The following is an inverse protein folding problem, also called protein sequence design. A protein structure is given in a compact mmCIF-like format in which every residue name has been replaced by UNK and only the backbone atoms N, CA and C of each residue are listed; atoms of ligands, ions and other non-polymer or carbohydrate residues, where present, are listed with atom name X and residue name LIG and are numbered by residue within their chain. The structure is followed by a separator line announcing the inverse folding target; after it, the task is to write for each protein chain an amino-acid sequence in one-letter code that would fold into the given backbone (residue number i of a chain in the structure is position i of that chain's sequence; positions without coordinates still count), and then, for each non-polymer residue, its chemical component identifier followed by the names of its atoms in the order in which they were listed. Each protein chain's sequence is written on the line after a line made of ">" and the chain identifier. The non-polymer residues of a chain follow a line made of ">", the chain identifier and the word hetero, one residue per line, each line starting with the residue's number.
data_IF_146278555783
#
_entry.id   IF_146278555783
#
_cell.length_a   1.000
_cell.length_b   1.000
_cell.length_c   1.000
_cell.angle_alpha   90.00
_cell.angle_beta   90.00
_cell.angle_gamma   90.00
#
_symmetry.space_group_name_H-M   'P 1'
#
loop_
_entity.id
_entity.type
_entity.pdbx_description
1 polymer ?
#
# COMPACT_ATOMS: atom_id res chain seq x y z
N UNK A 1 27.29 16.29 -19.64
CA UNK A 1 27.23 15.25 -19.01
C UNK A 1 25.75 15.22 -17.99
N UNK A 2 25.08 14.49 -18.45
CA UNK A 2 23.54 14.14 -17.58
C UNK A 2 23.97 13.68 -16.21
N UNK A 3 23.92 14.07 -15.18
CA UNK A 3 23.65 13.38 -13.70
C UNK A 3 22.51 13.10 -13.60
N UNK A 4 21.93 11.90 -13.50
CA UNK A 4 20.84 11.03 -13.50
C UNK A 4 20.82 11.65 -11.57
N UNK A 5 19.48 12.45 -10.98
CA UNK A 5 19.41 12.33 -9.88
C UNK A 5 18.06 11.33 -9.25
N UNK A 6 18.60 10.22 -8.21
CA UNK A 6 18.13 9.76 -7.27
C UNK A 6 17.74 9.92 -6.19
N UNK A 7 16.13 10.09 -5.61
CA UNK A 7 15.62 10.39 -4.78
C UNK A 7 15.97 8.97 -3.53
N UNK A 8 16.52 9.71 -2.15
CA UNK A 8 17.24 9.29 -0.94
C UNK A 8 16.48 9.73 0.41
N UNK A 9 15.56 9.46 1.40
CA UNK A 9 15.56 9.66 2.69
C UNK A 9 16.47 9.22 3.17
N UNK A 10 17.04 10.24 4.09
CA UNK A 10 18.15 10.17 4.82
C UNK A 10 18.02 9.80 6.50
N UNK A 11 17.52 8.80 7.03
CA UNK A 11 17.62 9.09 9.00
C UNK A 11 18.55 10.09 9.60
N UNK A 12 17.66 11.10 10.07
CA UNK A 12 18.67 11.54 11.35
C UNK A 12 18.11 10.59 12.89
N UNK A 13 19.20 10.15 13.21
CA UNK A 13 19.01 9.12 14.42
C UNK A 13 19.45 10.35 15.34
N UNK A 14 17.72 10.24 16.13
CA UNK A 14 17.75 11.11 17.64
C UNK A 14 16.31 11.25 17.63
N UNK A 15 16.81 10.39 19.55
CA UNK A 15 15.11 9.56 20.04
C UNK A 15 14.58 11.18 20.30
N UNK A 16 13.21 11.33 20.20
CA UNK A 16 12.32 12.49 20.49
C UNK A 16 11.41 12.86 18.99
N UNK A 17 9.95 12.75 19.98
CA UNK A 17 9.16 13.51 18.67
C UNK A 17 9.32 14.32 17.82
N UNK A 18 9.34 14.64 16.71
CA UNK A 18 10.04 15.33 15.56
C UNK A 18 9.88 14.44 13.87
N UNK A 19 9.34 15.83 13.47
CA UNK A 19 8.76 15.58 11.93
C UNK A 19 9.84 14.98 11.20
N UNK A 20 9.51 14.08 10.45
CA UNK A 20 10.36 13.62 9.60
C UNK A 20 10.96 14.75 8.38
N UNK A 21 12.21 15.02 8.62
CA UNK A 21 12.66 16.02 7.57
C UNK A 21 13.98 15.24 6.39
N UNK A 22 13.10 15.59 5.59
CA UNK A 22 13.78 14.64 3.51
C UNK A 22 14.83 15.65 3.88
N UNK A 23 16.02 14.74 3.95
CA UNK A 23 17.50 15.57 3.62
C UNK A 23 17.82 14.98 2.03
N UNK A 24 18.00 16.10 1.18
CA UNK A 24 18.40 15.89 0.18
C UNK A 24 19.91 15.57 -0.41
N UNK A 25 20.10 14.43 -0.28
CA UNK A 25 21.61 14.30 -1.19
C UNK A 25 21.67 14.30 -2.85
N UNK A 26 22.75 14.86 -2.91
CA UNK A 26 23.33 15.17 -3.95
C UNK A 26 24.50 13.80 -4.22
N UNK A 27 24.39 12.84 -5.35
CA UNK A 27 25.51 11.88 -5.58
C UNK A 27 25.81 11.85 -7.10
N UNK A 28 26.90 12.35 -7.10
CA UNK A 28 27.69 12.44 -8.49
C UNK A 28 27.91 11.09 -9.29
N UNK A 29 28.05 10.43 -10.58
CA UNK A 29 28.70 8.87 -10.37
C UNK A 29 29.64 9.48 -11.33
N UNK A 30 30.90 8.69 -11.88
CA UNK A 30 31.82 9.10 -12.04
C UNK A 30 31.82 8.06 -14.10
N UNK A 31 31.89 9.43 -15.12
CA UNK A 31 32.58 8.73 -16.05
C UNK A 31 34.25 8.68 -16.12
N UNK A 32 34.13 7.53 -17.32
CA UNK A 32 34.70 7.59 -18.59
C UNK A 32 35.56 6.59 -19.00
N UNK A 33 34.73 6.97 -21.01
CA UNK A 33 35.07 6.04 -21.45
C UNK A 33 35.00 5.82 -23.20
N UNK A 34 35.84 6.70 -23.16
CA UNK A 34 35.64 7.59 -24.82
C UNK A 34 35.97 6.39 -25.63
N UNK A 35 34.90 5.91 -26.81
CA UNK A 35 35.64 5.76 -28.44
C UNK A 35 34.63 6.55 -29.50
N UNK A 36 35.26 7.13 -30.47
CA UNK A 36 34.45 7.64 -31.55
C UNK A 36 34.51 6.84 -33.14
N UNK A 37 33.01 7.21 -33.59
CA UNK A 37 33.60 6.76 -34.60
C UNK A 37 32.48 7.64 -35.76
N UNK A 38 33.22 8.24 -37.24
CA UNK A 38 32.37 8.93 -38.12
C UNK A 38 31.12 7.89 -38.97
N UNK A 39 30.15 8.34 -38.70
CA UNK A 39 29.20 8.04 -39.71
C UNK A 39 28.31 8.80 -40.01
N UNK A 40 28.58 9.23 -41.42
CA UNK A 40 27.31 10.58 -41.99
C UNK A 40 25.94 9.46 -42.17
N UNK A 41 24.89 10.21 -41.94
CA UNK A 41 23.80 10.48 -42.05
C UNK A 41 22.80 11.63 -41.52
N UNK A 42 22.38 12.36 -42.92
CA UNK A 42 21.39 13.60 -42.53
C UNK A 42 20.09 12.76 -41.31
N UNK A 43 20.30 13.07 -40.50
CA UNK A 43 19.26 13.32 -39.45
C UNK A 43 18.09 14.11 -39.76
N UNK A 44 17.04 13.95 -40.69
CA UNK A 44 15.78 14.94 -40.49
C UNK A 44 15.92 14.94 -39.42
N UNK A 45 15.45 16.09 -39.19
CA UNK A 45 15.39 16.98 -37.71
C UNK A 45 13.85 16.01 -37.21
N UNK A 46 13.51 15.22 -36.08
CA UNK A 46 12.52 14.75 -35.37
C UNK A 46 11.75 16.01 -35.25
N UNK A 47 10.92 16.48 -35.71
CA UNK A 47 9.90 17.44 -35.26
C UNK A 47 8.46 16.67 -34.43
N UNK A 48 9.49 16.00 -33.11
CA UNK A 48 8.36 15.71 -32.29
C UNK A 48 8.60 16.47 -31.24
N UNK A 49 8.11 18.00 -31.01
CA UNK A 49 7.74 18.80 -30.47
C UNK A 49 7.06 17.77 -29.14
N UNK A 50 8.11 16.93 -28.30
CA UNK A 50 7.14 16.67 -27.05
C UNK A 50 6.65 18.24 -26.28
N UNK A 51 4.97 18.15 -26.83
CA UNK A 51 4.52 18.98 -26.09
C UNK A 51 4.75 19.07 -24.59
N UNK A 52 5.26 18.87 -23.96
CA UNK A 52 4.76 18.95 -22.60
C UNK A 52 3.66 19.57 -21.80
N UNK A 53 2.27 19.16 -21.50
CA UNK A 53 1.28 19.87 -21.90
C UNK A 53 1.01 21.08 -20.55
N UNK A 54 1.94 20.48 -19.57
CA UNK A 54 2.19 21.47 -18.01
C UNK A 54 2.62 22.84 -18.45
N UNK A 55 3.10 23.03 -19.78
CA UNK A 55 3.70 24.43 -19.82
C UNK A 55 2.93 25.41 -20.43
N UNK A 56 0.98 24.39 -20.92
CA UNK A 56 0.46 25.38 -21.13
C UNK A 56 -0.52 25.78 -20.25
N UNK A 57 -0.15 25.00 -18.46
CA UNK A 57 -0.91 25.24 -16.98
C UNK A 57 -0.93 26.55 -16.74
N UNK A 58 -0.26 27.84 -17.21
CA UNK A 58 0.01 28.77 -16.89
C UNK A 58 -1.34 29.56 -16.29
N UNK A 59 -1.95 30.37 -15.01
CA UNK A 59 -2.84 31.19 -15.00
C UNK A 59 -2.09 32.48 -14.93
N UNK A 60 -3.32 33.32 -15.31
CA UNK A 60 -3.36 34.85 -15.09
C UNK A 60 -3.14 35.75 -13.43
N UNK A 61 -2.93 36.52 -13.79
CA UNK A 61 -2.08 37.06 -12.22
C UNK A 61 -3.44 37.14 -11.15
N UNK A 62 -4.86 37.55 -11.95
CA UNK A 62 -5.95 37.54 -10.59
C UNK A 62 -6.43 36.28 -10.13
N UNK A 63 -6.20 35.09 -10.76
CA UNK A 63 -6.50 34.04 -10.06
C UNK A 63 -5.23 33.26 -9.56
N UNK A 64 -3.99 33.93 -9.50
CA UNK A 64 -3.07 33.13 -8.10
C UNK A 64 -3.62 33.55 -6.80
N UNK A 65 -3.07 32.16 -5.83
CA UNK A 65 -3.11 32.32 -4.60
C UNK A 65 -1.99 32.34 -4.19
N UNK A 66 -1.97 32.32 -2.62
CA UNK A 66 0.00 32.49 -1.98
C UNK A 66 -0.01 31.31 -2.15
N UNK A 67 -0.61 29.82 -2.20
CA UNK A 67 0.05 28.55 -2.40
C UNK A 67 0.82 28.40 -4.11
N UNK A 68 0.70 29.12 -4.40
CA UNK A 68 1.00 28.96 -6.19
C UNK A 68 2.61 29.35 -6.33
N UNK A 69 2.76 28.46 -7.68
CA UNK A 69 4.48 28.86 -7.67
C UNK A 69 4.28 29.55 -9.06
N UNK A 70 6.02 30.16 -9.18
CA UNK A 70 6.52 30.34 -10.33
C UNK A 70 7.78 30.21 -10.58
N UNK A 71 7.51 29.67 -12.47
CA UNK A 71 8.38 28.82 -13.04
C UNK A 71 8.38 29.57 -13.84
N UNK A 72 9.73 30.44 -14.16
CA UNK A 72 10.31 31.22 -15.47
C UNK A 72 9.56 32.20 -15.59
N UNK A 73 8.95 33.19 -15.04
CA UNK A 73 8.35 34.04 -14.70
C UNK A 73 6.59 33.23 -14.97
N UNK A 74 6.11 32.48 -15.54
CA UNK A 74 4.92 31.66 -15.34
C UNK A 74 3.96 31.23 -14.12
N UNK A 75 3.11 31.70 -14.01
CA UNK A 75 2.80 31.24 -12.34
C UNK A 75 1.73 30.01 -12.71
N UNK A 76 1.88 29.05 -11.58
CA UNK A 76 0.61 27.61 -11.72
C UNK A 76 0.31 27.53 -10.25
N UNK A 77 -1.29 27.00 -10.99
CA UNK A 77 -1.86 26.34 -9.46
C UNK A 77 -1.34 24.87 -9.14
N UNK A 78 -0.99 24.97 -7.65
CA UNK A 78 -0.55 23.50 -7.04
C UNK A 78 -1.57 22.98 -6.42
N UNK A 79 -1.45 21.80 -6.09
CA UNK A 79 -2.12 20.88 -5.04
C UNK A 79 -2.56 21.22 -3.64
N UNK A 80 -3.16 21.10 -3.07
CA UNK A 80 -3.05 22.27 -1.89
C UNK A 80 -1.44 21.22 -1.17
N UNK A 81 -0.48 22.35 -0.43
CA UNK A 81 0.62 22.33 0.08
C UNK A 81 -0.16 22.75 1.83
N UNK A 82 0.37 21.68 2.60
CA UNK A 82 0.79 21.46 4.29
C UNK A 82 1.42 21.98 4.60
N UNK A 83 2.12 23.04 5.50
CA UNK A 83 3.15 24.06 5.46
C UNK A 83 3.75 24.25 4.52
N UNK A 84 3.85 25.06 3.88
CA UNK A 84 4.31 25.40 2.58
C UNK A 84 5.63 26.19 2.97
N UNK A 85 6.15 26.33 4.25
CA UNK A 85 7.23 26.82 4.12
C UNK A 85 8.55 25.75 4.34
N UNK A 86 9.16 24.96 4.95
CA UNK A 86 9.24 24.04 5.43
C UNK A 86 9.68 22.55 3.82
N UNK A 87 9.01 22.75 2.89
CA UNK A 87 8.95 21.67 1.93
C UNK A 87 9.60 22.23 0.06
N UNK A 88 10.81 21.64 -0.19
CA UNK A 88 11.59 21.70 -1.45
C UNK A 88 10.48 21.13 -2.87
N UNK A 89 9.61 20.57 -2.53
CA UNK A 89 8.14 19.77 -3.12
C UNK A 89 7.49 20.45 -3.17
N UNK A 90 6.75 21.05 -4.84
CA UNK A 90 5.44 21.41 -4.97
C UNK A 90 5.26 20.26 -5.85
N UNK A 91 3.40 20.08 -5.88
CA UNK A 91 3.04 19.37 -7.22
C UNK A 91 2.13 20.56 -8.17
N UNK A 92 2.62 21.25 -9.21
CA UNK A 92 1.83 21.81 -10.00
C UNK A 92 0.84 21.09 -10.77
N UNK A 93 -0.42 21.53 -10.85
CA UNK A 93 -1.69 20.98 -11.45
C UNK A 93 -2.18 21.64 -12.79
N UNK A 94 -2.76 20.66 -13.51
CA UNK A 94 -3.79 21.25 -14.46
C UNK A 94 -4.78 22.12 -13.79
N UNK A 95 -5.11 23.48 -14.40
CA UNK A 95 -5.99 24.84 -14.13
C UNK A 95 -7.65 24.11 -14.28
N UNK A 96 -7.96 22.97 -15.20
CA UNK A 96 -8.89 22.35 -15.61
C UNK A 96 -9.43 21.39 -14.22
N UNK A 97 -8.67 20.67 -13.66
CA UNK A 97 -8.94 20.22 -12.41
C UNK A 97 -8.37 21.01 -11.41
N UNK A 98 -10.28 21.19 -10.52
CA UNK A 98 -10.29 21.99 -8.81
C UNK A 98 -9.25 21.55 -7.79
N UNK A 99 -10.01 20.23 -7.81
CA UNK A 99 -9.00 19.61 -7.01
C UNK A 99 -8.94 17.54 -7.52
N UNK A 100 -8.04 17.16 -7.15
CA UNK A 100 -7.53 15.62 -7.39
C UNK A 100 -8.49 14.72 -6.20
N UNK A 101 -9.40 14.29 -6.41
CA UNK A 101 -9.56 12.86 -5.38
C UNK A 101 -9.44 11.71 -5.82
N UNK A 102 -9.68 11.05 -5.29
CA UNK A 102 -9.05 9.13 -5.72
C UNK A 102 -9.74 8.98 -7.19
N UNK A 103 -10.86 9.01 -7.43
CA UNK A 103 -11.53 8.73 -8.76
C UNK A 103 -11.02 9.63 -9.88
N UNK A 104 -11.05 11.13 -9.90
CA UNK A 104 -10.28 11.94 -10.77
C UNK A 104 -9.04 11.36 -10.75
N UNK A 105 -7.89 11.31 -9.85
CA UNK A 105 -6.46 10.73 -9.96
C UNK A 105 -6.32 9.45 -10.84
N UNK A 106 -7.72 8.68 -10.59
CA UNK A 106 -6.98 6.97 -11.48
C UNK A 106 -7.73 7.19 -12.48
N UNK A 107 -8.65 8.07 -12.94
CA UNK A 107 -8.94 8.11 -14.26
C UNK A 107 -7.96 8.55 -15.23
N UNK A 108 -7.67 10.08 -14.68
CA UNK A 108 -6.13 11.01 -14.87
C UNK A 108 -5.10 10.04 -15.19
N UNK A 109 -4.48 8.78 -14.14
CA UNK A 109 -3.56 8.14 -14.61
C UNK A 109 -3.60 7.38 -15.36
N UNK A 110 -5.18 6.70 -16.09
CA UNK A 110 -5.44 5.81 -16.76
C UNK A 110 -5.27 6.25 -18.01
N UNK A 111 -6.10 7.59 -18.64
CA UNK A 111 -6.52 7.70 -19.45
C UNK A 111 -5.59 9.03 -20.14
N UNK A 112 -5.20 9.77 -19.12
CA UNK A 112 -4.41 11.12 -19.47
C UNK A 112 -3.14 11.46 -18.46
N UNK A 113 -2.65 10.43 -18.89
CA UNK A 113 -1.00 10.00 -17.86
C UNK A 113 -0.26 11.69 -17.37
N UNK A 114 -0.13 12.41 -18.68
CA UNK A 114 0.14 13.81 -18.66
C UNK A 114 -0.27 14.47 -18.39
N UNK A 115 -1.30 14.70 -18.03
CA UNK A 115 -2.27 15.50 -17.24
C UNK A 115 -2.24 15.39 -16.00
N UNK A 116 -1.83 13.98 -14.97
CA UNK A 116 -1.44 14.32 -13.49
C UNK A 116 -0.40 15.39 -13.07
N UNK A 117 -0.67 16.02 -11.78
CA UNK A 117 -0.07 16.36 -11.02
C UNK A 117 1.48 17.05 -11.64
N UNK A 118 2.41 17.62 -11.58
CA UNK A 118 4.04 17.67 -12.15
C UNK A 118 4.49 17.86 -11.09
N UNK A 119 5.62 17.19 -10.27
CA UNK A 119 6.41 17.73 -9.35
C UNK A 119 7.13 18.60 -9.60
N UNK A 120 7.45 19.59 -8.87
CA UNK A 120 8.58 20.60 -9.26
C UNK A 120 9.24 20.88 -7.53
N UNK A 121 10.98 21.34 -7.95
CA UNK A 121 11.59 21.28 -7.12
C UNK A 121 12.75 22.90 -6.82
N UNK A 122 12.43 23.08 -5.70
CA UNK A 122 12.83 24.72 -5.59
C UNK A 122 14.43 24.11 -5.46
N UNK A 123 15.54 24.91 -6.17
CA UNK A 123 16.71 24.41 -6.42
C UNK A 123 17.86 25.59 -6.02
N UNK A 124 18.08 25.37 -4.59
CA UNK A 124 19.14 26.00 -4.13
C UNK A 124 20.67 26.37 -4.90
N UNK A 125 20.91 27.84 -4.98
CA UNK A 125 20.71 28.56 -3.78
C UNK A 125 20.02 29.63 -4.09
N UNK A 126 19.48 29.59 -5.88
CA UNK A 126 18.36 30.93 -6.30
C UNK A 126 17.09 30.85 -5.49
N UNK A 127 17.00 29.69 -4.89
CA UNK A 127 15.43 29.57 -4.82
C UNK A 127 14.49 29.52 -5.53
N UNK A 128 14.92 29.27 -7.11
CA UNK A 128 14.08 29.00 -8.19
C UNK A 128 13.43 27.33 -8.42
N UNK A 129 12.38 27.52 -8.62
CA UNK A 129 11.66 26.50 -8.95
C UNK A 129 11.89 25.43 -10.59
N UNK A 130 12.28 24.39 -10.52
CA UNK A 130 12.00 23.07 -11.82
C UNK A 130 10.88 22.76 -11.52
N UNK A 131 10.38 21.93 -12.75
CA UNK A 131 9.35 20.96 -12.96
C UNK A 131 10.52 19.70 -13.29
N UNK A 132 10.21 18.91 -12.33
CA UNK A 132 11.13 16.98 -12.50
C UNK A 132 10.65 16.69 -14.06
N UNK A 133 11.28 16.41 -14.91
CA UNK A 133 10.95 16.25 -15.77
C UNK A 133 10.34 14.57 -16.56
N UNK A 134 10.43 13.81 -15.30
CA UNK A 134 9.99 12.44 -14.92
C UNK A 134 8.20 12.84 -14.23
N UNK A 135 7.74 12.21 -14.80
CA UNK A 135 6.16 12.37 -14.64
C UNK A 135 6.00 11.16 -13.23
N UNK A 136 5.46 11.89 -11.81
CA UNK A 136 5.23 10.98 -10.84
C UNK A 136 5.02 9.75 -10.55
N UNK A 137 3.72 9.49 -11.47
CA UNK A 137 3.09 8.11 -11.54
C UNK A 137 3.18 7.44 -12.98
N UNK A 138 3.75 6.37 -12.48
CA UNK A 138 3.60 5.74 -14.24
C UNK A 138 2.68 4.70 -14.77
N UNK A 139 1.94 4.73 -14.13
CA UNK A 139 0.40 3.46 -14.26
C UNK A 139 -0.55 3.91 -13.07
N UNK A 140 -1.72 3.42 -13.03
CA UNK A 140 -2.79 4.14 -11.98
C UNK A 140 -2.36 3.83 -10.49
N UNK A 141 -2.88 3.89 -9.70
CA UNK A 141 -2.53 3.76 -7.87
C UNK A 141 -2.92 2.37 -7.65
N UNK A 142 -4.04 1.86 -8.30
CA UNK A 142 -4.56 0.61 -8.24
C UNK A 142 -3.44 -0.34 -8.95
N UNK A 143 -2.50 -0.12 -9.98
CA UNK A 143 -1.67 -1.32 -10.84
C UNK A 143 -0.93 -0.95 -10.15
N UNK A 144 -0.52 -0.09 -9.43
CA UNK A 144 1.04 -0.22 -8.35
C UNK A 144 0.78 -1.35 -7.09
N UNK A 145 -0.53 -1.18 -6.72
CA UNK A 145 -1.06 -2.39 -5.58
C UNK A 145 -1.30 -3.37 -6.28
N UNK A 146 -1.21 -3.88 -7.13
CA UNK A 146 -1.56 -5.37 -8.24
C UNK A 146 -0.59 -5.93 -8.48
N UNK A 147 0.97 -4.79 -8.63
CA UNK A 147 2.14 -5.36 -8.66
C UNK A 147 2.60 -5.72 -7.70
N UNK A 148 2.14 -5.96 -6.38
CA UNK A 148 2.64 -6.27 -5.16
C UNK A 148 2.04 -7.35 -4.78
N UNK A 149 0.52 -7.24 -5.11
CA UNK A 149 -0.50 -8.59 -4.62
C UNK A 149 -1.27 -8.90 -5.33
N UNK A 150 -0.75 -9.34 -6.24
CA UNK A 150 -1.34 -10.09 -7.57
C UNK A 150 -2.77 -11.00 -7.29
N UNK A 151 -2.65 -11.25 -6.42
CA UNK A 151 -3.51 -12.47 -6.36
C UNK A 151 -4.91 -12.25 -5.68
N UNK A 152 -5.22 -10.73 -5.20
CA UNK A 152 -6.01 -9.78 -5.00
C UNK A 152 -7.14 -9.30 -5.52
N UNK A 153 -8.14 -10.12 -5.72
CA UNK A 153 -9.54 -9.54 -6.42
C UNK A 153 -9.36 -7.65 -6.67
N UNK A 154 -10.12 -7.78 -7.61
CA UNK A 154 -9.99 -6.33 -8.41
C UNK A 154 -10.42 -5.26 -7.47
N UNK A 155 -11.75 -5.85 -6.82
CA UNK A 155 -12.39 -4.40 -5.90
C UNK A 155 -11.37 -4.15 -5.03
N UNK A 156 -10.49 -5.60 -3.86
CA UNK A 156 -9.69 -5.33 -2.88
C UNK A 156 -9.09 -4.22 -3.86
N UNK A 157 -8.53 -4.73 -4.98
CA UNK A 157 -7.23 -3.99 -4.96
C UNK A 157 -7.19 -2.23 -5.22
N UNK A 158 -8.73 -2.21 -6.05
CA UNK A 158 -9.27 -0.90 -5.90
C UNK A 158 -9.47 -0.08 -4.19
N UNK A 159 -9.84 -1.12 -3.59
CA UNK A 159 -9.99 -0.55 -2.02
C UNK A 159 -9.13 -0.19 -1.41
N UNK A 160 -7.89 -0.84 -1.51
CA UNK A 160 -6.57 -0.66 -1.35
C UNK A 160 -5.83 0.33 -1.31
N UNK A 161 -6.02 0.73 -2.91
CA UNK A 161 -5.44 2.03 -3.73
C UNK A 161 -6.28 2.93 -2.73
N UNK A 162 -7.63 3.01 -2.56
CA UNK A 162 -8.45 4.31 -1.93
C UNK A 162 -7.62 4.53 -0.89
N UNK A 163 -7.60 3.62 -0.17
CA UNK A 163 -7.55 3.56 1.41
C UNK A 163 -6.04 4.07 1.69
N UNK A 164 -5.14 3.57 0.34
CA UNK A 164 -3.73 4.04 0.71
C UNK A 164 -3.42 5.40 0.32
N UNK A 165 -4.28 5.75 -1.00
CA UNK A 165 -4.39 7.77 -1.26
C UNK A 165 -4.75 8.48 0.04
N UNK A 166 -5.94 7.66 0.85
CA UNK A 166 -6.36 8.61 1.87
C UNK A 166 -5.46 8.97 3.06
N UNK A 167 -4.89 7.79 3.10
CA UNK A 167 -3.91 7.78 4.33
C UNK A 167 -2.64 8.38 3.94
N UNK A 168 -2.37 8.29 3.06
CA UNK A 168 -1.15 9.45 2.25
C UNK A 168 -1.13 10.58 2.36
N UNK A 169 -2.89 11.29 1.87
CA UNK A 169 -2.74 12.52 1.57
C UNK A 169 -3.38 13.12 3.26
N UNK A 170 -4.07 12.46 3.97
CA UNK A 170 -4.94 12.72 5.50
C UNK A 170 -6.38 12.49 4.93
N UNK A 171 -6.53 12.82 4.00
CA UNK A 171 -8.25 13.14 3.35
C UNK A 171 -8.36 12.44 2.22
N UNK A 172 -9.25 12.58 1.40
CA UNK A 172 -9.97 11.54 0.38
C UNK A 172 -9.60 12.88 -1.21
N UNK A 173 -8.74 13.90 -0.89
CA UNK A 173 -8.33 14.81 -1.80
C UNK A 173 -6.36 15.17 -1.73
N UNK A 174 -5.61 15.18 -2.75
CA UNK A 174 -4.21 14.82 -3.02
C UNK A 174 -4.30 15.90 -2.65
N UNK A 175 -2.94 16.31 -1.99
CA UNK A 175 -2.20 16.82 -1.33
C UNK A 175 -0.75 16.65 -1.74
N UNK A 176 0.64 17.78 -1.93
CA UNK A 176 2.14 17.47 -2.67
C UNK A 176 2.58 16.73 -1.17
N UNK A 177 2.09 16.75 -0.58
CA UNK A 177 3.17 15.81 0.85
C UNK A 177 2.29 14.35 0.60
N UNK A 178 1.04 14.03 0.14
CA UNK A 178 0.92 12.77 0.20
C UNK A 178 0.88 12.17 -1.20
N UNK A 179 0.78 12.94 -2.12
CA UNK A 179 1.68 12.53 -3.52
C UNK A 179 3.15 11.84 -3.71
N UNK A 180 4.17 13.15 -2.56
CA UNK A 180 5.53 12.34 -2.58
C UNK A 180 5.10 10.82 -1.72
N UNK A 181 4.73 11.20 -0.61
CA UNK A 181 4.25 9.48 0.34
C UNK A 181 4.03 8.30 -0.54
N UNK A 182 2.89 8.56 -1.34
CA UNK A 182 2.95 7.79 -2.22
C UNK A 182 4.11 6.93 -3.23
N UNK A 183 4.71 8.05 -3.67
CA UNK A 183 5.64 7.69 -4.94
C UNK A 183 7.11 7.10 -3.40
N UNK A 184 6.93 7.47 -2.69
CA UNK A 184 8.13 7.06 -1.58
C UNK A 184 8.06 5.47 -1.33
N UNK A 185 6.48 5.05 -1.29
CA UNK A 185 5.88 4.08 -0.62
C UNK A 185 6.21 2.68 -1.76
N UNK A 186 5.85 3.16 -3.04
CA UNK A 186 5.96 2.34 -4.34
C UNK A 186 7.42 1.95 -4.72
N UNK A 187 8.19 2.76 -4.10
CA UNK A 187 9.87 2.63 -4.56
C UNK A 187 10.30 2.24 -3.23
N UNK A 188 9.49 1.74 -1.96
CA UNK A 188 10.34 1.40 -1.22
C UNK A 188 9.67 -0.37 -1.41
N UNK A 189 8.44 -0.66 -1.77
CA UNK A 189 8.25 -1.81 -2.23
C UNK A 189 9.08 -1.90 -3.25
N UNK A 190 9.60 -1.78 -4.37
CA UNK A 190 10.53 -1.98 -5.23
C UNK A 190 11.82 -2.27 -4.52
N UNK A 191 12.25 -1.93 -3.70
CA UNK A 191 13.88 -1.97 -3.48
C UNK A 191 14.11 -2.77 -1.72
N UNK A 192 12.69 -3.34 -1.51
CA UNK A 192 11.97 -4.30 -0.23
C UNK A 192 12.78 -3.65 1.26
N UNK A 193 12.49 -2.15 1.07
CA UNK A 193 13.49 -1.44 1.99
C UNK A 193 12.60 -1.71 3.44
N UNK A 194 12.97 -1.26 4.00
CA UNK A 194 12.16 -0.50 5.56
C UNK A 194 11.35 0.61 5.70
N UNK A 195 10.16 0.13 5.79
CA UNK A 195 8.56 1.11 5.30
C UNK A 195 8.61 1.97 6.68
N UNK A 196 9.22 3.32 6.67
CA UNK A 196 8.78 4.05 7.74
C UNK A 196 7.23 4.52 8.07
N UNK A 197 6.25 4.07 7.13
CA UNK A 197 5.09 4.24 7.54
C UNK A 197 4.18 2.77 7.23
N UNK A 198 4.45 1.65 7.73
CA UNK A 198 3.97 0.61 6.96
C UNK A 198 2.19 0.05 7.34
N UNK A 199 1.91 1.29 7.84
CA UNK A 199 -0.23 1.21 7.69
C UNK A 199 -0.21 1.92 6.52
N UNK A 200 0.93 2.55 5.20
CA UNK A 200 0.85 2.87 4.32
C UNK A 200 1.39 1.68 2.73
N UNK A 201 2.07 0.98 3.56
CA UNK A 201 3.06 -0.24 2.99
C UNK A 201 1.97 -1.86 2.47
N UNK A 202 1.24 -1.95 4.05
CA UNK A 202 0.92 -3.54 4.29
C UNK A 202 -0.74 -3.47 4.31
N UNK A 203 -1.73 -3.86 3.00
CA UNK A 203 -3.11 -3.87 3.28
C UNK A 203 -3.72 -4.80 4.47
N UNK A 204 -3.21 -5.51 5.25
CA UNK A 204 -3.13 -5.81 6.32
C UNK A 204 -3.26 -5.00 7.89
N UNK A 205 -2.87 -3.75 7.48
CA UNK A 205 -2.59 -2.68 8.49
C UNK A 205 -3.73 -1.92 8.00
N UNK A 206 -3.70 -1.56 6.87
CA UNK A 206 -4.85 -0.93 6.20
C UNK A 206 -6.46 -1.03 6.80
N UNK A 207 -6.86 -2.77 7.24
CA UNK A 207 -7.83 -2.89 6.84
C UNK A 207 -8.70 -2.08 8.15
N UNK A 208 -9.78 -1.94 8.55
CA UNK A 208 -10.62 -1.71 9.43
C UNK A 208 -10.88 -2.49 10.67
N UNK A 209 -10.58 -2.49 12.02
CA UNK A 209 -10.90 -3.46 12.79
C UNK A 209 -12.27 -3.78 13.16
N UNK A 210 -12.50 -4.82 12.94
CA UNK A 210 -14.35 -5.40 12.55
C UNK A 210 -14.47 -5.86 14.34
N UNK A 211 -15.43 -6.02 14.53
CA UNK A 211 -16.14 -5.54 16.08
C UNK A 211 -16.76 -7.34 16.12
N UNK A 212 -16.27 -8.12 17.18
CA UNK A 212 -17.53 -9.40 17.81
C UNK A 212 -18.20 -8.98 18.53
N UNK A 213 -19.02 -9.39 18.22
CA UNK A 213 -20.60 -9.07 18.71
C UNK A 213 -20.91 -10.91 19.29
N UNK A 214 -22.31 -10.92 20.07
CA UNK A 214 -23.05 -11.90 20.58
C UNK A 214 -23.51 -12.42 19.17
N UNK A 215 -23.28 -13.70 19.41
CA UNK A 215 -23.64 -14.76 18.26
C UNK A 215 -24.89 -15.62 19.20
N UNK A 216 -25.40 -16.67 18.61
CA UNK A 216 -26.86 -17.60 19.29
C UNK A 216 -26.01 -18.70 20.29
N UNK A 217 -26.31 -18.54 21.82
CA UNK A 217 -26.14 -18.95 22.16
C UNK A 217 -24.70 -18.43 23.13
N UNK A 218 -23.30 -19.54 23.32
CA UNK A 218 -22.29 -19.27 23.87
C UNK A 218 -21.47 -18.63 22.82
N UNK A 219 -22.12 -18.59 21.58
CA UNK A 219 -20.95 -18.16 20.26
C UNK A 219 -21.09 -16.72 19.80
N UNK A 220 -19.62 -16.33 19.54
CA UNK A 220 -19.67 -15.39 19.22
C UNK A 220 -19.55 -15.21 17.86
N UNK A 221 -19.87 -13.97 16.84
CA UNK A 221 -20.00 -13.72 15.58
C UNK A 221 -18.74 -12.22 14.91
N UNK A 222 -18.22 -12.95 14.05
CA UNK A 222 -17.49 -11.66 13.26
C UNK A 222 -18.50 -11.81 11.54
N UNK A 223 -19.41 -10.40 11.63
CA UNK A 223 -20.16 -10.37 10.31
C UNK A 223 -19.42 -10.11 9.59
N UNK A 224 -18.69 -10.48 8.21
CA UNK A 224 -17.83 -10.06 6.51
C UNK A 224 -18.90 -8.70 6.30
N UNK A 225 -18.22 -7.74 5.69
CA UNK A 225 -18.59 -6.52 4.84
C UNK A 225 -19.27 -7.75 3.85
N UNK A 226 -19.74 -6.72 2.70
CA UNK A 226 -20.29 -7.46 1.49
C UNK A 226 -18.91 -7.16 0.57
N UNK A 227 -18.51 -8.78 -0.14
CA UNK A 227 -17.61 -8.56 -1.03
C UNK A 227 -17.88 -7.69 -2.33
N UNK A 228 -18.80 -7.42 -2.02
CA UNK A 228 -19.23 -6.10 -3.46
C UNK A 228 -19.05 -4.70 -2.99
N UNK A 229 -18.73 -3.96 -1.64
CA UNK A 229 -18.68 -2.67 -0.77
C UNK A 229 -17.34 -2.39 -1.45
N UNK A 230 -17.67 -0.91 -1.86
CA UNK A 230 -16.62 -0.23 -2.70
C UNK A 230 -15.89 0.12 -1.54
N UNK A 231 -16.27 0.89 -0.55
CA UNK A 231 -15.62 1.89 0.73
C UNK A 231 -16.48 0.97 1.61
N UNK A 232 -15.70 1.42 3.53
CA UNK A 232 -14.29 1.76 3.35
C UNK A 232 -14.07 0.04 3.34
N UNK A 233 -12.20 0.36 3.08
CA UNK A 233 -11.35 -0.95 3.05
C UNK A 233 -11.55 -1.87 4.45
N UNK A 234 -12.45 -2.93 4.72
CA UNK A 234 -12.74 -3.44 5.93
C UNK A 234 -12.59 -5.12 5.36
N UNK A 235 -12.07 -5.43 4.30
CA UNK A 235 -11.90 -6.93 3.94
C UNK A 235 -10.47 -7.41 3.00
N UNK A 236 -10.12 -8.03 2.98
CA UNK A 236 -9.64 -8.13 1.65
C UNK A 236 -10.17 -9.53 1.14
N UNK A 237 -10.40 -9.52 -0.62
CA UNK A 237 -10.37 -10.73 -0.97
C UNK A 237 -9.39 -10.92 -1.70
N UNK A 238 -9.20 -12.56 -1.77
CA UNK A 238 -8.47 -13.32 -3.23
C UNK A 238 -9.09 -13.88 -4.17
N UNK A 239 -9.08 -13.72 -5.32
CA UNK A 239 -9.58 -14.08 -6.02
C UNK A 239 -9.01 -15.82 -6.49
N UNK A 240 -9.74 -16.64 -6.32
CA UNK A 240 -9.61 -18.18 -6.34
C UNK A 240 -9.22 -18.92 -7.71
N UNK A 241 -9.76 -18.10 -8.96
CA UNK A 241 -9.40 -17.99 -10.35
C UNK A 241 -7.90 -17.92 -10.34
N UNK A 242 -6.71 -17.09 -10.07
CA UNK A 242 -6.05 -16.47 -9.73
C UNK A 242 -5.17 -17.60 -8.99
N UNK A 243 -5.90 -18.66 -8.18
CA UNK A 243 -5.12 -19.47 -7.51
C UNK A 243 -5.73 -21.15 -8.06
N UNK A 244 -6.28 -21.05 -8.80
CA UNK A 244 -7.66 -22.54 -9.23
C UNK A 244 -7.13 -24.13 -8.93
N UNK A 245 -5.84 -24.12 -9.15
CA UNK A 245 -5.54 -25.71 -8.84
C UNK A 245 -5.69 -25.80 -6.88
N UNK A 246 -4.74 -24.79 -6.58
CA UNK A 246 -4.20 -24.98 -5.07
C UNK A 246 -6.07 -24.73 -4.93
N UNK A 247 -6.71 -23.77 -4.84
CA UNK A 247 -7.80 -23.29 -4.59
C UNK A 247 -8.91 -25.09 -5.13
N UNK A 248 -9.12 -25.76 -5.66
CA UNK A 248 -9.08 -26.79 -5.53
C UNK A 248 -8.91 -28.19 -4.91
N UNK A 249 -7.50 -28.39 -4.64
CA UNK A 249 -6.88 -28.68 -3.61
C UNK A 249 -7.43 -28.74 -2.27
N UNK A 250 -7.22 -28.19 -2.04
CA UNK A 250 -7.67 -27.03 -0.60
C UNK A 250 -9.13 -27.15 -0.10
N UNK A 251 -9.78 -26.73 -1.14
CA UNK A 251 -11.99 -27.00 -1.30
C UNK A 251 -12.23 -28.48 -1.21
N UNK A 252 -11.63 -29.24 -1.73
CA UNK A 252 -11.37 -30.81 -1.73
C UNK A 252 -10.93 -31.72 0.07
N UNK A 253 -10.51 -30.84 0.54
CA UNK A 253 -9.51 -30.86 1.51
C UNK A 253 -10.35 -30.11 3.14
N UNK A 254 -11.07 -30.81 4.13
CA UNK A 254 -11.46 -30.30 5.16
C UNK A 254 -11.42 -30.47 6.32
N UNK A 255 -9.57 -30.82 6.37
CA UNK A 255 -8.28 -30.60 7.61
C UNK A 255 -8.19 -29.11 8.00
N UNK A 256 -7.88 -29.37 8.54
CA UNK A 256 -7.23 -28.02 9.72
C UNK A 256 -5.59 -28.08 9.16
N UNK A 257 -5.30 -29.10 9.04
CA UNK A 257 -3.76 -29.18 8.58
C UNK A 257 -3.58 -28.57 7.00
N UNK A 258 -4.35 -28.88 6.62
CA UNK A 258 -4.95 -28.58 4.99
C UNK A 258 -4.98 -26.95 4.89
N UNK A 259 -5.75 -26.78 5.35
CA UNK A 259 -6.12 -24.98 5.42
C UNK A 259 -5.44 -24.03 5.66
N UNK A 260 -3.92 -24.70 6.94
CA UNK A 260 -2.72 -23.84 7.48
C UNK A 260 -1.69 -24.48 5.98
N UNK A 261 -1.72 -25.14 5.22
CA UNK A 261 -1.08 -25.17 4.36
C UNK A 261 -1.43 -24.52 3.25
N UNK A 262 -2.62 -24.15 2.70
CA UNK A 262 -2.91 -23.44 1.74
C UNK A 262 -3.04 -21.89 2.54
N UNK A 263 -2.97 -21.25 3.23
CA UNK A 263 -3.16 -20.06 3.53
C UNK A 263 -1.71 -19.46 3.97
N UNK A 264 -0.84 -20.41 4.23
CA UNK A 264 0.81 -20.32 4.24
C UNK A 264 1.11 -20.03 3.32
N UNK A 265 0.92 -21.04 2.22
CA UNK A 265 1.06 -20.78 0.66
C UNK A 265 0.65 -19.74 0.19
N UNK A 266 -0.47 -19.12 0.03
CA UNK A 266 -0.48 -18.00 -0.28
C UNK A 266 -0.58 -16.71 -0.07
N UNK A 267 0.00 -16.81 1.48
CA UNK A 267 0.41 -15.40 1.94
C UNK A 267 1.73 -15.80 1.61
N UNK A 268 2.89 -16.65 2.10
CA UNK A 268 4.34 -16.56 1.08
C UNK A 268 4.42 -15.97 -0.43
N UNK A 269 3.27 -16.45 -1.14
CA UNK A 269 3.17 -15.61 -2.73
C UNK A 269 2.77 -14.31 -2.81
N UNK A 270 2.30 -13.94 -1.69
CA UNK A 270 2.01 -12.13 -1.67
C UNK A 270 2.79 -11.69 -0.18
N UNK A 271 3.88 -11.98 -0.41
CA UNK A 271 5.22 -11.52 0.26
C UNK A 271 5.38 -11.73 1.63
N UNK A 272 4.88 -12.41 2.42
CA UNK A 272 4.66 -12.52 3.79
C UNK A 272 5.50 -13.62 4.49
N UNK A 273 6.14 -13.73 5.21
CA UNK A 273 7.18 -14.49 6.30
C UNK A 273 6.08 -15.94 7.19
N UNK A 274 5.66 -16.87 7.24
CA UNK A 274 5.39 -17.46 8.12
C UNK A 274 5.60 -18.24 8.85
N UNK A 275 5.69 -18.05 10.00
CA UNK A 275 6.37 -19.28 10.62
C UNK A 275 6.12 -20.80 10.58
N UNK A 276 6.97 -21.56 11.24
CA UNK A 276 6.37 -22.85 10.99
C UNK A 276 5.11 -23.10 11.19
N UNK A 277 4.25 -24.33 10.77
CA UNK A 277 3.32 -24.48 11.23
C UNK A 277 3.21 -25.27 12.22
N UNK A 278 2.59 -25.07 13.71
CA UNK A 278 2.43 -25.78 14.46
C UNK A 278 2.00 -27.03 14.21
N UNK A 279 2.08 -27.98 14.74
CA UNK A 279 1.85 -29.54 14.98
C UNK A 279 0.86 -29.77 15.08
N UNK A 280 0.06 -29.01 16.40
CA UNK A 280 -1.81 -29.16 16.65
C UNK A 280 -2.65 -29.38 15.27
N UNK A 281 -2.87 -30.24 14.77
CA UNK A 281 -3.57 -30.33 13.58
C UNK A 281 -5.27 -29.77 13.38
N UNK A 282 -5.71 -29.68 15.13
CA UNK A 282 -7.26 -29.05 15.38
C UNK A 282 -7.29 -27.50 16.07
N UNK A 283 -6.31 -27.36 15.85
CA UNK A 283 -5.82 -25.38 15.46
C UNK A 283 -5.44 -24.65 14.42
N UNK A 284 -6.69 -24.40 13.64
CA UNK A 284 -5.96 -23.92 12.28
C UNK A 284 -5.84 -21.85 12.47
N UNK A 285 -4.64 -22.05 12.78
CA UNK A 285 -4.04 -21.05 13.24
C UNK A 285 -2.84 -20.57 12.26
N UNK A 286 -2.26 -19.48 11.69
CA UNK A 286 -1.32 -19.03 11.31
C UNK A 286 -0.64 -17.79 12.04
N UNK A 287 0.56 -17.67 12.08
CA UNK A 287 1.30 -16.91 12.98
C UNK A 287 2.29 -16.47 11.69
N UNK A 288 2.60 -14.76 11.45
CA UNK A 288 3.60 -14.10 9.75
C UNK A 288 3.59 -12.70 10.50
N UNK A 289 4.76 -12.86 9.17
CA UNK A 289 5.33 -11.38 9.43
C UNK A 289 5.56 -10.31 7.95
N UNK A 290 6.07 -9.72 7.47
CA UNK A 290 6.42 -9.10 6.49
C UNK A 290 7.85 -8.27 6.70
N UNK A 291 8.40 -8.40 5.47
CA UNK A 291 9.60 -7.50 5.38
C UNK A 291 9.10 -5.85 5.34
N UNK A 292 9.97 -5.25 6.43
CA UNK A 292 9.81 -4.16 6.03
C UNK A 292 8.99 -3.04 7.20
N UNK A 293 8.47 -3.84 8.47
CA UNK A 293 7.92 -3.50 9.47
C UNK A 293 8.30 -4.64 10.72
N UNK A 294 8.00 -4.31 11.69
CA UNK A 294 8.08 -5.73 13.15
C UNK A 294 6.50 -6.04 13.45
N UNK A 295 5.54 -5.63 12.61
CA UNK A 295 4.16 -6.08 12.91
C UNK A 295 4.22 -7.53 13.32
N UNK A 296 3.35 -8.12 13.68
CA UNK A 296 3.15 -9.67 13.66
C UNK A 296 1.80 -9.61 13.91
N UNK A 297 1.23 -10.67 12.70
CA UNK A 297 -0.16 -10.88 12.28
C UNK A 297 -0.37 -12.56 12.96
N UNK A 298 -1.43 -12.45 14.16
CA UNK A 298 -2.32 -13.68 14.40
C UNK A 298 -3.52 -14.07 13.46
N UNK A 299 -3.28 -15.14 12.89
CA UNK A 299 -4.66 -15.08 11.96
C UNK A 299 -5.54 -16.73 12.52
N UNK A 300 -6.48 -16.74 12.62
CA UNK A 300 -7.52 -17.82 13.05
C UNK A 300 -8.21 -17.95 11.54
N UNK A 301 -7.99 -19.31 11.40
CA UNK A 301 -8.46 -19.74 9.67
C UNK A 301 -9.99 -20.85 9.93
N UNK A 302 -10.59 -20.01 9.03
CA UNK A 302 -11.89 -20.46 9.03
C UNK A 302 -12.57 -20.66 7.64
N UNK A 303 -13.85 -21.55 7.73
CA UNK A 303 -14.40 -22.05 6.14
C UNK A 303 -15.76 -21.78 6.63
N UNK A 304 -16.19 -20.76 6.25
CA UNK A 304 -17.40 -20.06 5.79
C UNK A 304 -18.60 -20.28 5.18
N UNK A 305 -19.60 -20.59 4.75
CA UNK A 305 -21.12 -20.50 4.07
C UNK A 305 -21.70 -18.84 4.31
N UNK A 306 -21.65 -18.16 3.68
CA UNK A 306 -22.35 -16.95 3.48
C UNK A 306 -21.38 -15.86 4.00
N UNK A 307 -21.25 -14.90 5.25
CA UNK A 307 -20.56 -13.82 5.61
C UNK A 307 -20.30 -14.03 7.20
N UNK A 308 -21.00 -15.04 7.99
CA UNK A 308 -20.77 -14.95 9.21
C UNK A 308 -19.33 -16.25 9.52
N UNK A 309 -18.78 -15.97 10.01
CA UNK A 309 -17.33 -15.96 11.47
C UNK A 309 -17.64 -16.65 12.75
N UNK A 310 -17.81 -17.70 12.83
CA UNK A 310 -18.62 -18.05 14.19
C UNK A 310 -17.21 -18.42 14.63
N UNK A 311 -17.47 -17.99 16.61
CA UNK A 311 -16.17 -18.12 17.03
C UNK A 311 -16.54 -19.01 18.40
N UNK A 312 -16.04 -20.27 18.13
CA UNK A 312 -16.49 -21.05 19.85
C UNK A 312 -15.87 -20.32 20.62
N UNK A 313 -16.33 -20.74 22.22
CA UNK A 313 -16.08 -20.48 23.68
C UNK A 313 -14.81 -21.33 23.56
N UNK A 314 -14.67 -22.44 22.79
CA UNK A 314 -13.34 -23.50 22.81
C UNK A 314 -11.99 -22.36 22.19
N UNK A 315 -12.45 -21.88 21.09
CA UNK A 315 -11.72 -21.15 20.50
C UNK A 315 -10.86 -19.94 21.19
N UNK A 316 -11.20 -19.24 21.59
CA UNK A 316 -11.04 -18.34 22.65
C UNK A 316 -9.95 -18.81 24.06
N UNK A 317 -10.72 -20.06 24.10
CA UNK A 317 -9.99 -20.38 25.16
C UNK A 317 -8.58 -21.21 25.09
N UNK A 318 -8.41 -21.27 23.68
CA UNK A 318 -7.29 -21.74 23.18
C UNK A 318 -5.89 -20.71 22.77
N UNK A 319 -6.33 -19.11 22.92
CA UNK A 319 -5.06 -18.42 23.06
C UNK A 319 -5.57 -18.26 24.97
N UNK A 320 -4.71 -19.59 24.88
CA UNK A 320 -3.92 -19.52 26.45
C UNK A 320 -3.00 -19.46 26.13
N UNK A 321 -1.86 -18.45 26.80
CA UNK A 321 -0.24 -18.41 26.67
C UNK A 321 0.51 -19.73 26.94
N UNK A 322 0.04 -20.70 27.66
CA UNK A 322 0.97 -21.82 28.66
C UNK A 322 0.79 -22.96 27.57
N UNK A 323 -0.14 -22.91 26.75
CA UNK A 323 -0.65 -23.81 25.42
C UNK A 323 -0.42 -23.53 24.03
N UNK A 324 -0.21 -22.11 23.82
CA UNK A 324 0.26 -21.82 22.78
C UNK A 324 1.34 -21.99 21.63
N UNK A 325 2.76 -22.33 22.78
CA UNK A 325 3.58 -22.99 22.55
C UNK A 325 3.79 -24.48 21.41
N UNK A 326 2.63 -25.14 22.22
CA UNK A 326 1.76 -26.52 21.24
C UNK A 326 1.60 -26.48 19.98
N UNK A 327 0.74 -25.02 20.17
CA UNK A 327 -0.31 -24.93 18.64
C UNK A 327 0.07 -24.21 18.03
N UNK A 328 1.04 -23.43 18.20
CA UNK A 328 2.02 -22.36 17.06
C UNK A 328 3.23 -22.78 16.79
N UNK A 329 3.86 -23.36 17.57
CA UNK A 329 4.97 -23.62 17.97
C UNK A 329 6.11 -22.65 18.77
N UNK A 330 7.34 -22.63 19.28
CA UNK A 330 8.35 -21.71 20.40
C UNK A 330 8.29 -20.55 19.58
N UNK A 331 9.03 -20.34 18.16
CA UNK A 331 9.23 -19.71 17.40
C UNK A 331 8.04 -18.39 17.41
N UNK A 332 6.90 -18.87 16.96
CA UNK A 332 5.70 -17.96 16.46
C UNK A 332 5.64 -17.73 17.74
N UNK A 333 5.09 -18.05 19.10
CA UNK A 333 4.87 -17.80 20.24
C UNK A 333 5.80 -16.36 20.71
N UNK A 334 7.22 -16.49 20.57
CA UNK A 334 8.10 -15.49 21.06
C UNK A 334 7.90 -14.17 20.09
N UNK A 335 7.18 -14.34 19.21
CA UNK A 335 7.35 -13.31 18.14
C UNK A 335 5.94 -12.43 18.52
N UNK A 336 4.64 -13.64 18.56
CA UNK A 336 3.72 -12.68 19.31
C UNK A 336 4.01 -12.50 20.38
N UNK A 337 4.37 -12.40 21.51
CA UNK A 337 4.26 -11.86 22.76
C UNK A 337 5.28 -10.68 22.42
N UNK A 338 6.34 -10.47 22.11
CA UNK A 338 7.19 -9.28 21.69
C UNK A 338 6.53 -8.82 21.07
N UNK A 339 5.51 -8.80 20.21
CA UNK A 339 4.76 -7.59 19.38
C UNK A 339 3.70 -7.62 20.25
N UNK A 340 3.00 -8.39 21.40
CA UNK A 340 2.02 -7.71 22.12
C UNK A 340 2.63 -6.71 22.99
N UNK A 341 3.69 -7.31 23.49
CA UNK A 341 4.36 -5.90 24.44
C UNK A 341 4.69 -4.92 23.83
N UNK A 342 5.17 -4.44 22.31
CA UNK A 342 4.90 -3.68 21.97
C UNK A 342 4.14 -2.76 21.17
N UNK A 343 2.81 -3.21 21.36
CA UNK A 343 1.25 -2.99 20.74
C UNK A 343 1.98 -3.38 19.33
N UNK A 344 2.10 -4.46 18.84
CA UNK A 344 2.55 -4.55 16.78
C UNK A 344 2.05 -6.15 16.70
N UNK A 345 0.69 -6.16 17.71
CA UNK A 345 0.45 -7.46 16.86
C UNK A 345 -1.35 -7.40 16.56
N UNK A 346 -1.57 -8.41 15.57
CA UNK A 346 -2.22 -8.02 14.61
C UNK A 346 -3.19 -8.68 14.69
N UNK A 347 -4.72 -9.08 15.71
CA UNK A 347 -5.66 -9.82 15.14
C UNK A 347 -6.36 -10.34 13.62
N UNK A 348 -6.40 -11.33 13.10
CA UNK A 348 -7.16 -11.37 11.87
C UNK A 348 -8.07 -12.93 12.14
N UNK A 349 -8.90 -12.79 11.03
CA UNK A 349 -9.39 -13.97 10.61
C UNK A 349 -9.73 -14.07 9.23
N UNK A 350 -9.08 -15.33 8.58
CA UNK A 350 -9.40 -15.27 7.20
C UNK A 350 -9.63 -17.16 6.82
N UNK A 351 -10.02 -17.19 5.49
CA UNK A 351 -9.57 -18.23 5.26
C UNK A 351 -10.79 -18.52 3.81
N UNK A 352 -11.55 -19.73 3.86
CA UNK A 352 -12.27 -19.83 2.51
C UNK A 352 -13.60 -19.64 2.61
N UNK A 353 -14.22 -18.61 1.88
CA UNK A 353 -15.23 -18.28 2.00
C UNK A 353 -16.90 -18.73 0.25
N UNK A 354 -17.79 -18.92 0.27
CA UNK A 354 -18.76 -19.67 -0.36
C UNK A 354 -19.96 -18.60 0.16
N UNK A 355 -19.89 -18.09 -1.00
CA UNK A 355 -21.09 -17.15 -0.69
C UNK A 355 -22.16 -16.87 -1.94
N UNK A 356 -23.41 -17.69 -1.47
CA UNK A 356 -24.20 -17.43 -2.95
C UNK A 356 -24.63 -16.28 -3.66
N UNK A 357 -24.43 -16.52 -5.02
CA UNK A 357 -24.55 -15.97 -6.14
C UNK A 357 -22.80 -15.01 -6.59
N UNK A 358 -21.97 -14.96 -5.97
CA UNK A 358 -20.56 -15.02 -5.84
C UNK A 358 -19.80 -15.86 -6.29
N UNK A 359 -18.62 -15.66 -6.88
CA UNK A 359 -17.38 -16.59 -7.07
C UNK A 359 -16.24 -17.10 -5.47
N UNK A 360 -16.09 -18.06 -5.21
CA UNK A 360 -15.55 -18.60 -4.03
C UNK A 360 -14.64 -17.46 -3.83
N UNK A 361 -14.07 -17.06 -2.92
CA UNK A 361 -12.96 -16.61 -2.85
C UNK A 361 -12.25 -16.91 -1.38
N UNK A 362 -10.72 -16.06 -1.16
CA UNK A 362 -10.37 -16.65 0.27
C UNK A 362 -10.52 -14.85 1.07
N UNK A 363 -10.64 -15.21 1.92
CA UNK A 363 -10.99 -13.24 2.68
C UNK A 363 -9.82 -13.56 3.56
N UNK A 364 -9.66 -12.28 4.16
CA UNK A 364 -8.74 -11.66 5.71
C UNK A 364 -9.49 -10.37 6.00
N UNK A 365 -9.72 -10.49 6.80
CA UNK A 365 -10.22 -9.03 8.15
C UNK A 365 -9.78 -8.70 9.22
N UNK A 366 -9.64 -7.79 9.49
CA UNK A 366 -8.80 -7.69 10.72
C UNK A 366 -9.81 -7.37 11.91
N UNK A 367 -9.35 -7.72 13.20
CA UNK A 367 -11.05 -8.00 13.98
C UNK A 367 -9.73 -7.25 15.43
N UNK A 368 -11.11 -7.03 16.64
CA UNK A 368 -10.86 -7.11 17.94
C UNK A 368 -10.07 -8.01 18.54
N UNK A 369 -9.26 -7.95 19.68
CA UNK A 369 -8.76 -8.66 20.30
C UNK A 369 -10.07 -9.64 20.66
N UNK A 370 -9.58 -11.40 20.39
CA UNK A 370 -10.51 -12.25 21.05
C UNK A 370 -10.29 -12.62 22.32
N UNK A 371 -10.05 -11.87 23.08
CA UNK A 371 -9.74 -12.20 24.78
C UNK A 371 -10.38 -10.84 25.58
N UNK A 372 -10.87 -10.09 24.63
CA UNK A 372 -11.44 -8.87 25.43
C UNK A 372 -13.33 -9.18 24.86
#
# INVERSE_FOLDING_TARGET
>A
MEGTLAWRQVRAVSIGTGDSELIITRHPLAGDGLEAGPSRRPRIPDTGASSEPWKNWGIAAHHASPGDISIEGVRYKTVPRVDASDHPIAYIKNPAHLIYDFDLFQATLRQHIEQQPRGAIQVPPTHHWEVDPRLPFDRTLTDYVAAYFPELSDLSLLNVARKQFSLANGSDIATGAGLTTLRQVFTDWKTSSVTPRPELADPLLMLSVLQTIPGKGSHRIVELPDPADQVPLQRLQFDSQKFSGEWRYFSSSLTAGAIKRFMKDLLTRNGYTVFELGPAHTFPTVVFTRTGHDFVFYMSLHRIHGRKVQISPADERRYVPERLPELIGPAAMRAVQNAEAANKLIWLKGGGQILAGHPDSVFIVRTDDPRR
#
